data_IF_200054123553
#
_entry.id   IF_200054123553
#
_cell.length_a   1.000
_cell.length_b   1.000
_cell.length_c   1.000
_cell.angle_alpha   90.00
_cell.angle_beta   90.00
_cell.angle_gamma   90.00
#
_symmetry.space_group_name_H-M   'P 1'
#
loop_
_entity.id
_entity.type
_entity.pdbx_description
1 polymer ?
#
# COMPACT_ATOMS: atom_id res chain seq x y z
N UNK A 1 -10.34 4.11 25.96
CA UNK A 1 -9.24 2.81 26.56
C UNK A 1 -7.67 3.67 26.76
N UNK A 2 -7.42 3.16 27.68
CA UNK A 2 -5.90 3.28 27.77
C UNK A 2 -5.11 2.55 27.07
N UNK A 3 -4.11 3.08 25.42
CA UNK A 3 -3.94 2.32 24.63
C UNK A 3 -2.16 2.73 24.76
N UNK A 4 -2.07 3.88 26.20
CA UNK A 4 -0.55 4.10 25.94
C UNK A 4 1.09 2.66 26.87
N UNK A 5 0.26 1.85 26.92
CA UNK A 5 1.04 0.48 27.08
C UNK A 5 1.19 -0.58 25.53
N UNK A 6 -0.03 -0.35 24.90
CA UNK A 6 0.20 -1.30 23.66
C UNK A 6 1.03 -1.75 22.79
N UNK A 7 1.53 -2.43 22.17
CA UNK A 7 3.03 -2.08 21.47
C UNK A 7 2.63 -3.18 20.16
N UNK A 8 1.49 -4.33 20.35
CA UNK A 8 0.69 -5.10 19.11
C UNK A 8 -0.77 -4.55 18.67
N UNK A 9 -1.30 -4.20 17.42
CA UNK A 9 -2.65 -3.95 17.40
C UNK A 9 -2.83 -4.81 16.23
N UNK A 10 -2.20 -5.61 15.90
CA UNK A 10 -2.73 -6.79 14.90
C UNK A 10 -3.74 -7.63 14.75
N UNK A 11 -4.26 -7.45 13.52
CA UNK A 11 -6.16 -8.02 13.08
C UNK A 11 -6.92 -7.35 14.77
N UNK A 12 -6.95 -6.40 15.35
CA UNK A 12 -7.56 -5.55 15.96
C UNK A 12 -9.36 -5.65 15.91
N UNK A 13 -9.38 -5.43 14.63
CA UNK A 13 -10.66 -5.69 14.19
C UNK A 13 -11.32 -6.01 13.37
N UNK A 14 -10.08 -7.20 12.73
CA UNK A 14 -10.24 -8.13 11.48
C UNK A 14 -12.12 -8.68 11.49
N UNK A 15 -12.46 -8.54 10.54
CA UNK A 15 -13.68 -8.70 10.21
C UNK A 15 -14.79 -7.84 10.71
N UNK A 16 -14.95 -6.89 11.47
CA UNK A 16 -15.52 -6.03 12.07
C UNK A 16 -15.95 -5.15 11.42
N UNK A 17 -17.28 -6.03 10.18
CA UNK A 17 -17.54 -4.86 9.33
C UNK A 17 -18.06 -4.03 9.22
N UNK A 18 -18.82 -3.61 10.43
CA UNK A 18 -19.84 -2.20 10.46
C UNK A 18 -18.83 -1.56 11.60
N UNK A 19 -17.77 -1.69 11.81
CA UNK A 19 -17.08 -0.55 12.78
C UNK A 19 -16.51 0.73 12.23
N UNK A 20 -17.04 1.72 12.92
CA UNK A 20 -16.57 2.99 12.10
C UNK A 20 -16.54 4.15 13.52
N UNK A 21 -16.01 3.98 14.23
CA UNK A 21 -15.90 4.65 15.57
C UNK A 21 -14.46 5.56 15.76
N UNK A 22 -14.77 6.04 16.59
CA UNK A 22 -13.32 7.19 16.71
C UNK A 22 -12.59 6.68 17.40
N UNK A 23 -11.23 7.07 16.90
CA UNK A 23 -10.00 6.45 17.56
C UNK A 23 -9.03 6.91 17.96
N UNK A 24 -9.71 8.58 17.73
CA UNK A 24 -8.75 9.94 17.84
C UNK A 24 -7.58 9.86 19.07
N UNK A 25 -8.18 9.51 20.43
CA UNK A 25 -7.49 9.44 22.00
C UNK A 25 -6.66 8.26 22.16
N UNK A 26 -6.66 7.30 21.15
CA UNK A 26 -5.59 6.25 21.17
C UNK A 26 -4.09 6.70 20.91
N UNK A 27 -3.65 6.57 22.05
CA UNK A 27 -1.67 6.65 22.24
C UNK A 27 -1.38 5.50 21.35
N UNK A 28 -0.89 5.53 20.09
CA UNK A 28 -0.36 4.24 19.34
C UNK A 28 1.53 4.41 19.26
N UNK A 29 2.33 5.38 20.01
CA UNK A 29 3.27 6.14 20.17
C UNK A 29 4.17 4.76 20.49
N UNK A 30 3.74 3.57 20.99
CA UNK A 30 4.40 2.19 21.30
C UNK A 30 4.34 1.01 20.33
N UNK A 31 3.17 0.98 19.29
CA UNK A 31 2.78 0.01 18.33
C UNK A 31 3.77 0.05 17.38
N UNK A 32 4.61 -1.21 17.33
CA UNK A 32 5.45 -1.72 16.12
C UNK A 32 4.77 -2.64 15.18
N UNK A 33 3.45 -3.08 15.47
CA UNK A 33 2.82 -4.29 14.73
C UNK A 33 1.20 -3.43 14.37
N UNK A 34 0.99 -3.16 13.06
CA UNK A 34 -0.42 -2.47 13.01
C UNK A 34 -1.26 -3.29 11.65
N UNK A 35 -0.46 -5.09 11.66
CA UNK A 35 -0.79 -5.99 10.34
C UNK A 35 -1.88 -6.17 10.50
N UNK A 36 -3.13 -6.25 9.21
CA UNK A 36 -4.03 -6.39 9.23
C UNK A 36 -5.67 -5.67 10.53
N UNK A 37 -5.13 -4.60 10.96
CA UNK A 37 -5.83 -3.97 12.01
C UNK A 37 -7.03 -3.75 11.81
N UNK A 38 -7.39 -3.46 10.46
CA UNK A 38 -8.66 -2.86 9.59
C UNK A 38 -8.94 -4.00 8.73
N UNK A 39 -8.49 -4.79 8.63
CA UNK A 39 -8.51 -6.03 7.60
C UNK A 39 -10.59 -6.27 7.40
N UNK A 40 -11.23 -6.31 6.55
CA UNK A 40 -12.49 -6.50 6.11
C UNK A 40 -13.42 -5.78 6.77
N UNK A 41 -12.95 -4.53 7.34
CA UNK A 41 -13.82 -3.32 7.89
C UNK A 41 -14.34 -2.52 7.25
N UNK A 42 -15.56 -2.91 6.41
CA UNK A 42 -15.59 -2.72 5.34
C UNK A 42 -16.03 -0.81 5.57
N UNK A 43 -16.67 -0.63 6.21
CA UNK A 43 -17.42 0.44 6.23
C UNK A 43 -16.51 1.86 7.35
N UNK A 44 -15.02 1.15 7.78
CA UNK A 44 -14.08 1.82 8.16
C UNK A 44 -13.59 3.32 7.92
N UNK A 45 -13.82 4.54 8.14
CA UNK A 45 -13.13 5.85 7.48
C UNK A 45 -13.10 7.27 8.79
N UNK A 46 -12.31 6.63 9.78
CA UNK A 46 -12.07 7.61 10.55
C UNK A 46 -10.61 8.09 10.25
N UNK A 47 -10.69 9.71 10.84
CA UNK A 47 -9.32 10.10 11.07
C UNK A 47 -8.62 9.37 11.46
N UNK A 48 -7.31 9.24 11.52
CA UNK A 48 -6.29 8.35 11.88
C UNK A 48 -4.36 9.33 12.14
N UNK A 49 -4.93 10.95 11.60
CA UNK A 49 -4.18 11.78 11.02
C UNK A 49 -2.65 12.08 12.40
N UNK A 50 -3.48 12.02 13.50
CA UNK A 50 -2.90 12.33 14.82
C UNK A 50 -2.09 10.91 15.45
N UNK A 51 -2.30 9.62 14.64
CA UNK A 51 -1.42 8.18 14.84
C UNK A 51 -0.16 8.81 14.64
N UNK A 52 0.98 7.99 15.99
CA UNK A 52 2.33 8.07 15.81
C UNK A 52 3.01 6.62 15.33
N UNK A 53 2.94 6.89 13.92
CA UNK A 53 3.14 5.39 13.12
C UNK A 53 4.96 5.07 13.34
N UNK A 54 5.47 6.09 14.00
CA UNK A 54 7.48 6.47 14.12
C UNK A 54 8.03 4.58 14.29
N UNK A 55 7.54 3.58 15.23
CA UNK A 55 8.06 2.83 15.73
C UNK A 55 6.79 1.64 14.80
N UNK A 56 6.12 1.55 13.82
CA UNK A 56 5.14 0.35 13.41
C UNK A 56 6.57 -0.14 12.36
N UNK A 57 6.68 -1.44 12.29
CA UNK A 57 7.49 -1.92 10.88
C UNK A 57 6.79 -2.76 10.48
N UNK A 58 5.38 -3.57 10.81
CA UNK A 58 4.73 -4.10 10.15
C UNK A 58 3.22 -3.04 9.95
N UNK A 59 3.15 -2.88 8.25
CA UNK A 59 1.82 -2.63 8.06
C UNK A 59 1.05 -3.47 6.83
N UNK A 60 1.51 -4.63 7.14
CA UNK A 60 0.59 -5.65 6.12
C UNK A 60 -0.58 -5.86 6.02
N UNK A 61 -1.58 -5.37 5.09
CA UNK A 61 -2.97 -5.90 5.38
C UNK A 61 -3.79 -5.21 5.88
N UNK A 62 -3.18 -4.04 6.45
CA UNK A 62 -3.75 -2.93 7.21
C UNK A 62 -5.38 -2.78 6.92
N UNK A 63 -5.30 -1.73 5.68
CA UNK A 63 -6.71 -1.80 4.74
C UNK A 63 -7.00 -2.76 3.75
N UNK A 64 -6.49 -4.09 4.35
CA UNK A 64 -7.72 -4.66 3.33
C UNK A 64 -8.87 -4.93 3.35
N UNK A 65 -9.35 -5.05 2.21
CA UNK A 65 -11.02 -4.59 2.26
C UNK A 65 -11.55 -3.50 2.39
N UNK A 66 -10.58 -2.86 3.08
CA UNK A 66 -11.31 -1.67 3.84
C UNK A 66 -11.72 -0.46 2.68
N UNK A 67 -12.82 -1.07 1.89
CA UNK A 67 -13.70 -0.06 0.91
C UNK A 67 -13.45 1.58 0.84
N UNK A 68 -14.36 1.57 1.60
CA UNK A 68 -14.82 3.22 2.48
C UNK A 68 -13.45 3.98 2.82
N UNK A 69 -12.23 3.78 2.97
CA UNK A 69 -11.48 4.61 3.78
C UNK A 69 -10.64 5.24 2.85
N UNK A 70 -10.44 6.15 3.26
CA UNK A 70 -10.28 7.63 2.29
C UNK A 70 -9.93 8.31 2.99
N UNK A 71 -9.16 8.47 3.89
CA UNK A 71 -8.56 9.29 4.86
C UNK A 71 -6.94 9.59 4.84
N UNK A 72 -6.53 10.96 5.24
CA UNK A 72 -5.36 11.45 5.07
C UNK A 72 -4.43 10.50 5.73
N UNK A 73 -3.36 9.91 5.47
CA UNK A 73 -2.46 9.11 6.37
C UNK A 73 -0.71 10.28 5.96
N UNK A 74 -0.69 11.24 4.98
CA UNK A 74 0.37 12.27 4.45
C UNK A 74 1.57 12.44 5.71
N UNK A 75 0.69 12.05 7.27
CA UNK A 75 1.73 12.53 7.98
C UNK A 75 2.44 11.62 9.14
N UNK A 76 1.95 9.97 8.42
CA UNK A 76 2.63 9.05 9.19
C UNK A 76 3.90 8.94 8.96
N UNK A 77 5.07 8.61 9.89
CA UNK A 77 5.98 8.30 9.72
C UNK A 77 6.26 6.48 9.35
N UNK A 78 6.69 6.17 7.77
CA UNK A 78 6.81 4.93 7.79
C UNK A 78 8.32 5.08 7.62
N UNK A 79 9.05 5.20 8.23
CA UNK A 79 10.29 5.08 7.93
C UNK A 79 11.49 3.72 8.79
N UNK A 80 10.60 3.43 9.88
CA UNK A 80 10.91 1.59 10.08
C UNK A 80 9.70 1.11 9.21
N UNK A 81 8.89 0.73 9.18
CA UNK A 81 8.06 0.03 7.86
C UNK A 81 8.76 -1.07 7.48
N UNK A 82 8.62 -2.44 7.06
CA UNK A 82 9.68 -3.74 6.12
C UNK A 82 8.66 -4.19 5.30
N UNK A 83 7.38 -4.53 5.94
CA UNK A 83 6.19 -4.66 5.43
C UNK A 83 5.27 -3.86 4.89
N UNK A 84 4.47 -3.97 3.29
CA UNK A 84 3.47 -2.96 3.47
C UNK A 84 2.59 -3.81 2.42
N UNK A 85 2.77 -5.22 2.50
CA UNK A 85 2.32 -6.19 1.24
C UNK A 85 0.44 -6.22 1.60
N UNK A 86 -0.05 -6.40 0.83
CA UNK A 86 -1.61 -6.44 0.85
C UNK A 86 -2.19 -5.19 1.39
N UNK A 87 -1.55 -3.56 1.64
CA UNK A 87 -2.08 -3.04 3.04
C UNK A 87 -3.53 -2.01 2.43
N UNK A 88 -3.67 -2.08 0.89
CA UNK A 88 -4.76 -1.43 0.63
C UNK A 88 -5.29 -2.67 -0.80
N UNK A 89 -5.08 -3.84 -0.79
CA UNK A 89 -6.29 -4.76 -1.16
C UNK A 89 -7.49 -4.45 -1.48
N UNK A 90 -7.97 -4.08 -2.20
CA UNK A 90 -9.62 -3.73 -2.29
C UNK A 90 -9.76 -2.71 -1.40
N UNK A 91 -8.72 -1.63 -1.62
CA UNK A 91 -9.23 -0.71 -0.63
C UNK A 91 -10.18 0.29 -1.93
N UNK A 92 -10.88 0.20 -2.34
CA UNK A 92 -11.65 0.60 -3.55
C UNK A 92 -11.84 2.24 -3.31
N UNK A 93 -12.53 2.71 -2.87
CA UNK A 93 -11.93 4.49 -2.69
C UNK A 93 -11.20 4.86 -2.15
N UNK A 94 -9.91 4.31 -1.89
CA UNK A 94 -8.47 4.94 -0.64
C UNK A 94 -7.48 6.02 -2.61
N UNK A 95 -7.68 7.07 -2.06
CA UNK A 95 -6.73 8.11 -3.10
C UNK A 95 -5.91 9.38 -2.19
N UNK A 96 -5.42 9.22 -1.27
CA UNK A 96 -4.70 9.78 -0.63
C UNK A 96 -3.57 10.43 -0.83
N UNK A 97 -2.90 11.06 -0.76
CA UNK A 97 -1.30 11.41 -0.89
C UNK A 97 -0.54 10.86 0.30
N UNK A 98 0.05 9.79 -0.67
CA UNK A 98 1.30 9.00 0.04
C UNK A 98 2.61 9.29 -0.25
N UNK A 99 2.93 10.46 -0.97
CA UNK A 99 3.82 10.76 -1.64
C UNK A 99 5.12 10.82 -0.47
N UNK A 100 4.82 11.49 0.17
CA UNK A 100 5.66 11.57 1.16
C UNK A 100 6.55 10.36 2.44
N UNK A 101 5.88 9.39 2.03
CA UNK A 101 6.42 8.06 2.64
C UNK A 101 7.47 7.74 2.38
N UNK A 102 8.13 7.54 3.28
CA UNK A 102 9.58 6.96 3.76
C UNK A 102 9.44 5.12 3.32
N UNK A 103 10.01 4.60 2.34
CA UNK A 103 10.04 3.14 1.79
C UNK A 103 11.18 2.68 2.09
N UNK A 104 12.43 3.07 1.94
CA UNK A 104 13.62 2.70 2.08
C UNK A 104 14.21 1.42 2.90
N UNK A 105 12.73 1.07 3.98
CA UNK A 105 13.09 -0.04 4.49
C UNK A 105 12.05 -1.42 4.07
N UNK A 106 11.30 -1.06 3.31
CA UNK A 106 10.25 -1.80 2.49
C UNK A 106 10.97 -3.12 1.75
N UNK A 107 10.77 -4.44 1.99
CA UNK A 107 11.39 -5.64 1.21
C UNK A 107 9.91 -6.00 0.10
N UNK A 108 8.99 -6.05 0.88
CA UNK A 108 6.78 -6.15 -0.06
C UNK A 108 6.14 -5.34 -0.02
N UNK A 109 5.87 -5.02 -1.30
CA UNK A 109 4.63 -4.51 -1.77
C UNK A 109 3.79 -5.06 -2.57
N UNK A 110 4.04 -6.38 -2.62
CA UNK A 110 3.18 -7.09 -3.39
C UNK A 110 1.46 -7.20 -2.78
N UNK A 111 0.69 -7.02 -3.73
CA UNK A 111 -0.58 -6.88 -3.61
C UNK A 111 -1.13 -5.69 -3.15
N UNK A 112 -0.60 -4.86 -3.02
CA UNK A 112 -0.39 -3.24 -2.11
C UNK A 112 -1.69 -2.46 -3.14
N UNK A 113 -1.88 -2.46 -3.82
CA UNK A 113 -2.64 -1.40 -4.87
C UNK A 113 -3.99 -2.39 -5.30
N UNK A 114 -3.66 -4.00 -5.09
CA UNK A 114 -4.51 -4.30 -6.14
C UNK A 114 -6.08 -4.22 -5.79
N UNK A 115 -6.70 -3.97 -6.84
CA UNK A 115 -8.10 -3.47 -6.93
C UNK A 115 -8.58 -2.30 -5.89
N UNK A 116 -7.81 -1.37 -5.80
CA UNK A 116 -7.38 -0.08 -5.45
C UNK A 116 -8.16 0.74 -6.67
N UNK A 117 -9.33 0.53 -7.02
CA UNK A 117 -9.69 1.45 -8.19
C UNK A 117 -9.51 2.29 -8.54
N UNK A 118 -9.72 3.34 -7.43
CA UNK A 118 -9.49 5.02 -7.50
C UNK A 118 -8.15 5.58 -7.23
N UNK A 119 -7.34 4.56 -6.95
CA UNK A 119 -6.03 5.14 -6.48
C UNK A 119 -5.37 5.85 -7.60
N UNK A 120 -4.70 7.13 -7.67
CA UNK A 120 -3.79 7.61 -8.86
C UNK A 120 -3.58 8.84 -8.03
N UNK A 121 -2.52 8.53 -7.02
CA UNK A 121 -1.83 9.52 -6.55
C UNK A 121 -0.24 9.27 -7.07
N UNK A 122 0.43 10.09 -6.80
CA UNK A 122 2.08 10.18 -7.35
C UNK A 122 3.15 9.32 -6.13
N UNK A 123 3.50 8.40 -6.69
CA UNK A 123 4.84 7.55 -5.51
C UNK A 123 5.87 7.31 -5.77
N UNK A 124 6.57 8.61 -7.57
CA UNK A 124 7.36 8.33 -8.01
C UNK A 124 8.57 8.90 -6.83
N UNK A 125 8.53 9.30 -6.15
CA UNK A 125 9.18 9.77 -5.22
C UNK A 125 9.91 8.68 -3.88
N UNK A 126 9.07 7.34 -3.98
CA UNK A 126 9.30 6.26 -2.83
C UNK A 126 10.84 5.52 -3.65
N UNK A 127 11.39 5.53 -2.39
CA UNK A 127 12.63 4.52 -2.70
C UNK A 127 12.64 3.43 -2.76
N UNK A 128 12.11 2.56 -3.59
CA UNK A 128 12.12 1.09 -4.29
C UNK A 128 13.17 0.14 -4.36
N UNK A 129 14.88 0.60 -3.74
CA UNK A 129 15.69 0.00 -3.69
C UNK A 129 16.06 -1.01 -3.13
N UNK A 130 14.74 -1.11 -1.61
CA UNK A 130 15.12 -2.62 -1.20
C UNK A 130 13.77 -3.08 -1.41
N UNK A 131 12.79 -3.19 -2.14
CA UNK A 131 11.99 -4.02 -2.57
C UNK A 131 12.54 -5.18 -3.36
N UNK A 132 12.04 -6.26 -3.58
CA UNK A 132 12.09 -7.76 -3.92
C UNK A 132 10.46 -8.08 -4.50
N UNK A 133 9.51 -7.72 -4.49
CA UNK A 133 8.19 -8.51 -4.54
C UNK A 133 7.15 -7.59 -5.26
N UNK A 134 7.10 -6.88 -6.53
CA UNK A 134 6.05 -6.71 -6.82
C UNK A 134 5.18 -6.95 -7.42
N UNK A 135 4.50 -7.86 -7.82
CA UNK A 135 3.71 -8.88 -7.53
C UNK A 135 1.99 -8.30 -7.64
N UNK A 136 1.39 -8.62 -8.59
CA UNK A 136 -0.11 -7.93 -8.83
C UNK A 136 0.26 -6.68 -8.18
N UNK A 137 0.74 -5.51 -7.78
CA UNK A 137 0.44 -4.67 -6.81
C UNK A 137 -0.03 -3.57 -7.64
N UNK A 138 -0.55 -3.24 -8.59
CA UNK A 138 -1.69 -2.67 -9.24
C UNK A 138 -2.82 -3.33 -10.44
N UNK A 139 -2.63 -4.65 -9.64
CA UNK A 139 -3.41 -5.68 -10.29
C UNK A 139 -5.32 -5.23 -10.36
N UNK A 140 -5.85 -4.72 -11.53
CA UNK A 140 -7.18 -4.13 -11.11
C UNK A 140 -6.75 -2.92 -10.44
N UNK A 141 -6.17 -2.09 -10.62
CA UNK A 141 -6.05 -0.89 -10.27
C UNK A 141 -6.60 0.27 -11.22
N UNK A 142 -7.65 0.29 -12.18
CA UNK A 142 -8.36 0.44 -12.95
C UNK A 142 -7.76 2.45 -13.33
N UNK A 143 -7.96 3.04 -12.60
CA UNK A 143 -7.31 4.33 -12.63
C UNK A 143 -5.86 4.81 -12.21
N UNK A 144 -4.92 3.89 -11.81
CA UNK A 144 -3.70 4.32 -11.54
C UNK A 144 -2.63 4.78 -12.94
N UNK A 145 -2.29 5.33 -13.13
CA UNK A 145 -1.48 6.23 -13.80
C UNK A 145 -0.13 7.20 -13.99
N UNK A 146 -0.05 7.10 -12.85
CA UNK A 146 1.38 7.47 -12.36
C UNK A 146 2.73 7.28 -12.63
N UNK A 147 3.54 8.22 -12.37
CA UNK A 147 4.56 8.24 -13.65
C UNK A 147 5.20 7.32 -12.05
N UNK A 148 6.40 5.92 -13.10
CA UNK A 148 7.05 5.64 -12.02
C UNK A 148 8.53 5.01 -12.53
N UNK A 149 8.83 6.18 -13.26
CA UNK A 149 10.29 5.84 -14.37
C UNK A 149 11.44 6.14 -13.32
N UNK A 150 11.22 6.65 -12.36
CA UNK A 150 12.13 7.29 -10.66
C UNK A 150 12.79 5.62 -10.17
N UNK A 151 11.54 4.57 -9.93
CA UNK A 151 11.50 3.53 -9.31
C UNK A 151 13.11 3.03 -9.50
N UNK A 152 13.94 2.21 -8.73
CA UNK A 152 14.94 1.53 -8.61
C UNK A 152 14.28 0.13 -8.53
N UNK A 153 14.37 -0.72 -9.42
CA UNK A 153 13.90 -1.99 -9.64
C UNK A 153 14.83 -3.36 -9.89
N UNK A 154 16.39 -2.38 -9.49
CA UNK A 154 17.48 -3.56 -9.42
C UNK A 154 17.33 -4.58 -8.56
N UNK A 155 16.42 -4.71 -7.24
CA UNK A 155 17.00 -5.90 -6.81
C UNK A 155 15.24 -6.60 -6.84
N UNK A 156 14.34 -6.33 -7.72
CA UNK A 156 13.12 -6.70 -7.46
C UNK A 156 13.08 -8.25 -8.27
N UNK A 157 12.92 -8.86 -7.61
CA UNK A 157 12.26 -10.48 -8.27
C UNK A 157 11.06 -11.09 -8.78
N UNK A 158 10.20 -10.49 -8.68
CA UNK A 158 9.12 -10.82 -8.98
C UNK A 158 8.25 -9.23 -9.42
N UNK A 159 7.50 -9.36 -10.74
CA UNK A 159 6.79 -8.27 -11.42
C UNK A 159 5.51 -8.85 -11.82
N UNK A 160 5.16 -10.46 -11.64
CA UNK A 160 3.94 -11.11 -12.28
C UNK A 160 3.09 -9.98 -12.36
N UNK A 161 1.95 -10.27 -13.28
CA UNK A 161 0.45 -9.72 -12.98
C UNK A 161 0.42 -7.90 -12.55
N UNK A 162 1.68 -7.70 -12.36
CA UNK A 162 1.86 -6.30 -11.76
C UNK A 162 0.82 -5.36 -12.09
N UNK A 163 0.56 -5.03 -13.50
CA UNK A 163 -0.46 -4.13 -13.85
C UNK A 163 -1.74 -4.84 -14.61
N UNK A 164 -1.58 -6.11 -14.62
CA UNK A 164 -2.55 -7.11 -15.19
C UNK A 164 -3.82 -6.23 -14.75
N UNK A 165 -4.88 -5.52 -15.55
CA UNK A 165 -6.25 -4.86 -15.85
C UNK A 165 -5.95 -3.85 -15.50
N UNK A 166 -4.92 -3.27 -15.22
CA UNK A 166 -4.52 -1.94 -15.10
C UNK A 166 -4.99 -0.84 -16.48
N UNK A 167 -6.02 -0.43 -16.44
CA UNK A 167 -6.90 -0.38 -17.60
C UNK A 167 -6.36 1.41 -17.93
N UNK A 168 -5.90 2.08 -17.17
CA UNK A 168 -5.44 3.66 -17.25
C UNK A 168 -4.11 3.47 -17.41
N UNK A 169 -3.27 2.58 -17.07
CA UNK A 169 -1.44 2.62 -17.14
C UNK A 169 -1.06 2.62 -18.59
N UNK A 170 -0.11 4.17 -18.82
CA UNK A 170 0.47 3.95 -19.93
C UNK A 170 2.05 4.84 -19.77
N UNK A 171 2.79 4.49 -18.38
CA UNK A 171 3.63 5.58 -18.09
C UNK A 171 4.88 4.81 -19.20
N UNK A 172 6.06 4.93 -19.18
CA UNK A 172 7.37 5.13 -20.08
C UNK A 172 7.87 4.03 -18.73
N UNK A 173 8.32 3.21 -19.03
CA UNK A 173 9.30 2.23 -17.40
C UNK A 173 10.28 1.62 -18.53
N UNK A 174 11.01 1.97 -19.51
CA UNK A 174 12.20 1.97 -20.43
C UNK A 174 13.56 1.90 -19.15
N UNK A 175 13.78 2.27 -18.32
CA UNK A 175 14.17 2.54 -17.60
C UNK A 175 14.89 2.08 -16.17
N UNK A 176 13.45 0.82 -16.01
CA UNK A 176 13.62 -0.36 -15.02
C UNK A 176 14.42 -1.37 -15.08
N UNK A 177 15.66 -1.48 -14.04
CA UNK A 177 16.44 -2.74 -14.61
C UNK A 177 15.71 -3.70 -13.67
N UNK A 178 15.77 -4.65 -14.85
CA UNK A 178 14.74 -6.05 -14.98
C UNK A 178 15.80 -7.27 -14.98
N UNK A 179 17.03 -6.94 -14.93
CA UNK A 179 18.10 -8.33 -14.63
C UNK A 179 17.90 -9.25 -13.61
N UNK A 180 17.38 -9.04 -12.67
CA UNK A 180 16.74 -9.70 -11.11
C UNK A 180 15.75 -10.42 -11.10
N UNK A 181 14.55 -10.27 -12.00
CA UNK A 181 13.10 -9.99 -12.70
C UNK A 181 13.30 -11.75 -12.82
N UNK A 182 12.70 -12.93 -12.52
CA UNK A 182 12.66 -14.13 -12.10
C UNK A 182 11.33 -14.57 -12.76
N UNK A 183 10.29 -13.48 -12.31
CA UNK A 183 8.76 -13.36 -12.92
C UNK A 183 7.95 -12.19 -13.52
N UNK A 184 7.60 -12.06 -14.78
CA UNK A 184 6.57 -11.07 -15.59
C UNK A 184 5.67 -11.76 -15.96
N UNK A 185 5.23 -13.01 -15.94
CA UNK A 185 4.14 -13.13 -16.37
C UNK A 185 2.63 -12.28 -16.04
N UNK A 186 1.91 -12.25 -17.87
CA UNK A 186 1.01 -11.45 -17.67
C UNK A 186 1.12 -10.03 -17.21
N UNK A 187 2.13 -9.11 -16.97
CA UNK A 187 2.21 -8.02 -16.55
C UNK A 187 1.41 -6.63 -16.85
N UNK A 188 1.34 -7.12 -18.03
CA UNK A 188 0.35 -5.97 -18.89
C UNK A 188 -0.74 -6.54 -19.56
N UNK A 189 -0.84 -7.73 -18.90
CA UNK A 189 -2.22 -8.72 -19.76
C UNK A 189 -3.29 -7.54 -19.51
N UNK A 190 -4.55 -6.99 -20.26
CA UNK A 190 -5.84 -6.28 -20.04
C UNK A 190 -5.41 -5.41 -19.59
N UNK A 191 -3.99 -4.52 -19.54
CA UNK A 191 -4.11 -3.24 -19.35
C UNK A 191 -4.17 -2.52 -20.92
N UNK A 192 -5.60 -2.16 -21.15
CA UNK A 192 -5.71 -1.74 -22.42
C UNK A 192 -5.53 -0.36 -23.21
N UNK A 193 -4.64 0.51 -21.90
CA UNK A 193 -4.17 1.49 -22.43
C UNK A 193 -2.65 1.70 -22.66
N UNK A 194 -2.11 0.69 -22.19
CA UNK A 194 -0.30 0.35 -22.39
C UNK A 194 -0.33 0.18 -23.55
N UNK A 195 0.66 1.05 -24.27
CA UNK A 195 1.20 1.09 -25.86
C UNK A 195 2.45 1.47 -25.73
N UNK A 196 3.11 1.75 -24.34
CA UNK A 196 4.92 2.60 -24.77
C UNK A 196 5.61 1.30 -24.22
#
# INVERSE_FOLDING_TARGET
WDTSGVTGMSNMFYEATSFNRDLSEWDTSRVTDMSGMFRYVESFNQDLSEWNTSRVTDMSYMFRYVKSFNRDLSEWDTSNVMSMGWMFYYAESFNQDISGWDTSRVTDMSYMFYGATSFNRGISGWDTSGVTDMSEMFFYAESFNQDLSEWDTSNVMSMGWMFYYAESFNQDLSEWDTSRVTDMNEMFDSATSFNR
#
